data_IF_582073632862
#
_entry.id   IF_582073632862
#
_cell.length_a   1.000
_cell.length_b   1.000
_cell.length_c   1.000
_cell.angle_alpha   90.00
_cell.angle_beta   90.00
_cell.angle_gamma   90.00
#
_symmetry.space_group_name_H-M   'P 1'
#
loop_
_entity.id
_entity.type
_entity.pdbx_description
1 polymer ?
#
# COMPACT_ATOMS: atom_id res chain seq x y z
N UNK A 1 -5.43 -8.96 -0.59
CA UNK A 1 -4.47 -7.87 -0.16
C UNK A 1 -3.46 -9.22 0.46
N UNK A 2 -2.32 -8.75 0.15
CA UNK A 2 -1.22 -9.75 0.67
C UNK A 2 -0.70 -8.41 1.93
N UNK A 3 -0.06 -9.17 2.96
CA UNK A 3 1.26 -8.55 4.25
C UNK A 3 1.73 -9.47 4.35
N UNK A 4 3.15 -9.04 3.81
CA UNK A 4 4.26 -10.44 4.18
C UNK A 4 5.22 -9.25 5.00
N UNK A 5 6.43 -10.37 5.45
CA UNK A 5 8.02 -9.98 5.83
C UNK A 5 8.89 -10.48 5.35
N UNK A 6 9.97 -9.78 4.97
CA UNK A 6 10.74 -10.56 4.27
C UNK A 6 12.42 -10.46 5.55
N UNK A 7 12.54 -11.55 6.15
CA UNK A 7 13.76 -11.52 7.00
C UNK A 7 14.53 -12.10 6.92
N UNK A 8 15.92 -11.36 7.18
CA UNK A 8 17.56 -11.56 6.84
C UNK A 8 18.36 -11.54 8.11
N UNK A 9 19.46 -12.19 7.76
CA UNK A 9 20.54 -11.54 8.65
C UNK A 9 20.68 -10.27 9.14
N UNK A 10 20.62 -10.14 10.66
CA UNK A 10 21.02 -8.41 11.16
C UNK A 10 22.83 -8.06 10.49
N UNK A 11 23.25 -6.48 10.90
CA UNK A 11 24.91 -6.16 10.55
C UNK A 11 25.06 -5.92 11.41
N UNK A 12 26.18 -5.88 12.10
CA UNK A 12 27.07 -4.57 12.61
C UNK A 12 27.68 -3.76 12.48
N UNK A 13 27.10 -3.23 10.63
CA UNK A 13 28.07 -2.19 10.22
C UNK A 13 26.97 -1.19 9.61
N UNK A 14 25.62 -1.28 9.37
CA UNK A 14 24.52 -0.64 9.35
C UNK A 14 23.51 -0.97 10.37
N UNK A 15 22.86 0.67 10.61
CA UNK A 15 21.21 0.03 11.00
C UNK A 15 20.49 1.27 10.81
N UNK A 16 19.16 0.38 10.35
CA UNK A 16 17.92 1.51 9.85
C UNK A 16 16.39 1.13 10.81
N UNK A 17 16.08 1.88 10.78
CA UNK A 17 14.56 1.45 11.41
C UNK A 17 13.78 3.15 10.74
N UNK A 18 13.50 2.64 10.16
CA UNK A 18 12.34 3.73 8.84
C UNK A 18 10.84 2.85 8.52
N UNK A 19 10.00 3.64 8.90
CA UNK A 19 8.40 3.20 8.31
C UNK A 19 7.72 3.24 9.93
N UNK A 20 6.69 3.55 9.57
CA UNK A 20 5.28 3.67 10.72
C UNK A 20 4.57 2.87 10.46
N UNK A 21 4.03 2.31 9.34
CA UNK A 21 2.96 1.66 9.09
C UNK A 21 3.41 0.75 7.86
N UNK A 22 2.78 -0.33 7.38
CA UNK A 22 2.73 -1.17 6.46
C UNK A 22 1.79 -0.85 5.40
N UNK A 23 0.58 0.19 5.98
CA UNK A 23 -0.73 0.05 4.62
C UNK A 23 -0.29 1.56 4.29
N UNK A 24 1.03 2.30 4.20
CA UNK A 24 1.48 3.60 3.90
C UNK A 24 2.85 3.84 3.11
N UNK A 25 3.04 4.51 2.40
CA UNK A 25 3.84 4.24 1.25
C UNK A 25 5.11 5.77 2.31
N UNK A 26 6.17 5.09 2.45
CA UNK A 26 6.90 6.35 3.71
C UNK A 26 7.37 7.30 2.92
N UNK A 27 7.00 8.55 3.10
CA UNK A 27 7.01 9.62 2.95
C UNK A 27 8.74 10.33 3.18
N UNK A 28 9.26 10.19 4.04
CA UNK A 28 10.45 9.86 4.68
C UNK A 28 11.38 8.92 5.13
N UNK A 29 12.01 8.64 5.33
CA UNK A 29 13.13 7.81 5.67
C UNK A 29 14.50 8.46 5.84
N UNK A 30 15.40 7.37 7.06
CA UNK A 30 16.78 8.29 7.50
C UNK A 30 17.15 7.24 7.96
N UNK A 31 18.73 7.48 7.87
CA UNK A 31 20.54 7.02 7.76
C UNK A 31 21.01 7.92 8.92
N UNK A 32 21.69 7.08 9.61
CA UNK A 32 22.55 8.03 10.62
C UNK A 32 23.95 7.01 10.50
N UNK A 33 25.45 7.74 10.45
CA UNK A 33 25.97 6.85 10.00
C UNK A 33 27.82 8.10 9.69
N UNK A 34 29.04 7.78 9.85
CA UNK A 34 30.03 8.73 9.50
C UNK A 34 30.17 8.82 8.26
N UNK A 35 29.58 8.00 7.16
CA UNK A 35 29.04 8.01 5.69
C UNK A 35 28.09 9.03 5.49
N UNK A 36 27.52 9.40 5.75
CA UNK A 36 26.05 9.98 5.50
C UNK A 36 26.30 11.04 4.82
N UNK A 37 27.39 11.99 4.45
CA UNK A 37 27.72 12.75 3.22
C UNK A 37 27.81 12.11 2.28
N UNK A 38 28.60 11.01 2.03
CA UNK A 38 28.97 9.99 0.39
C UNK A 38 27.79 9.57 0.35
N UNK A 39 27.12 8.90 1.42
CA UNK A 39 25.24 8.38 0.83
C UNK A 39 24.39 9.43 0.36
N UNK A 40 24.61 10.47 0.81
CA UNK A 40 23.94 11.91 0.37
C UNK A 40 24.28 12.31 -0.97
N UNK A 41 25.29 12.36 -1.41
CA UNK A 41 26.10 12.07 -2.53
C UNK A 41 24.81 11.14 -3.79
N UNK A 42 25.24 9.91 -3.14
CA UNK A 42 25.25 9.31 -4.07
C UNK A 42 23.59 9.26 -4.19
N UNK A 43 22.57 9.40 -3.61
CA UNK A 43 21.15 9.40 -3.47
C UNK A 43 21.27 10.88 -4.22
N UNK A 44 21.60 11.50 -4.08
CA UNK A 44 22.03 13.18 -5.16
C UNK A 44 21.71 12.63 -6.74
N UNK A 45 22.82 11.80 -7.23
CA UNK A 45 22.97 11.41 -8.37
C UNK A 45 22.10 10.31 -9.29
N UNK A 46 21.39 9.98 -7.82
CA UNK A 46 19.99 8.65 -7.96
C UNK A 46 18.88 10.02 -7.97
N UNK A 47 19.39 10.81 -8.39
CA UNK A 47 17.99 12.17 -8.22
C UNK A 47 16.72 12.16 -7.29
N UNK A 48 17.38 11.58 -5.74
CA UNK A 48 16.27 12.02 -4.65
C UNK A 48 16.31 12.88 -3.98
N UNK A 49 15.38 13.41 -3.14
CA UNK A 49 15.21 14.52 -2.53
C UNK A 49 15.99 14.50 -1.13
N UNK A 50 16.94 14.52 -0.90
CA UNK A 50 17.45 14.99 0.24
C UNK A 50 17.98 15.65 0.77
N UNK A 51 18.53 15.67 2.63
CA UNK A 51 18.54 16.30 3.03
C UNK A 51 19.41 16.03 4.22
N UNK A 52 20.57 16.58 4.10
CA UNK A 52 22.10 16.38 5.32
C UNK A 52 21.73 17.42 6.65
N UNK A 53 21.88 16.19 7.27
CA UNK A 53 22.18 17.21 8.77
C UNK A 53 23.70 16.53 9.90
N UNK A 54 24.51 17.25 9.52
CA UNK A 54 25.96 16.32 10.32
C UNK A 54 25.95 14.72 9.72
N UNK A 55 25.44 13.68 10.85
CA UNK A 55 25.78 12.37 10.22
C UNK A 55 24.16 11.61 10.19
N UNK A 56 23.10 12.90 9.24
CA UNK A 56 22.19 12.20 9.55
C UNK A 56 21.81 12.72 7.78
N UNK A 57 21.10 11.64 7.26
CA UNK A 57 20.93 11.87 6.24
C UNK A 57 19.20 11.55 5.67
N UNK A 58 18.31 12.22 5.40
CA UNK A 58 16.86 11.94 5.56
C UNK A 58 16.60 12.22 3.66
N UNK A 59 16.15 10.78 3.16
CA UNK A 59 15.05 11.13 2.02
C UNK A 59 14.07 11.16 2.27
N UNK A 60 13.18 12.49 1.40
CA UNK A 60 11.97 13.12 1.26
C UNK A 60 11.67 12.46 -0.01
N UNK A 61 10.25 11.62 0.68
CA UNK A 61 9.41 11.08 -0.97
C UNK A 61 7.59 11.56 -0.82
N UNK A 62 7.14 10.60 -1.36
CA UNK A 62 5.55 11.41 -1.03
C UNK A 62 4.84 10.01 -0.66
N UNK A 63 4.55 10.19 0.71
CA UNK A 63 3.55 9.94 1.05
C UNK A 63 1.54 9.48 1.15
N UNK A 64 1.57 8.28 0.53
CA UNK A 64 0.11 8.17 0.14
C UNK A 64 -0.45 6.55 0.51
N UNK A 65 -1.74 6.25 0.43
CA UNK A 65 -2.28 4.59 0.61
C UNK A 65 -1.59 3.83 0.12
N UNK A 66 -0.79 3.14 0.59
CA UNK A 66 0.16 1.23 -0.09
C UNK A 66 -0.79 1.06 -1.21
N UNK A 67 -2.11 1.26 -1.44
CA UNK A 67 -3.17 0.93 -2.68
C UNK A 67 -2.95 2.24 -4.07
N UNK A 68 -2.68 2.68 -3.54
CA UNK A 68 -2.20 4.05 -4.75
C UNK A 68 -0.53 4.08 -4.85
N UNK A 69 0.28 3.25 -4.79
CA UNK A 69 1.51 3.56 -4.48
C UNK A 69 2.39 4.04 -5.52
N UNK A 70 1.56 4.15 -6.98
CA UNK A 70 2.05 4.50 -7.98
C UNK A 70 1.80 6.15 -8.02
N UNK A 71 0.57 6.66 -6.63
CA UNK A 71 1.10 7.76 -6.52
C UNK A 71 2.13 8.62 -6.03
N UNK A 72 2.53 7.58 -5.44
CA UNK A 72 3.44 8.20 -4.30
C UNK A 72 4.88 8.27 -4.69
N UNK A 73 5.76 8.30 -3.80
CA UNK A 73 7.59 8.26 -3.78
C UNK A 73 8.29 7.33 -2.67
N UNK A 74 8.59 6.05 -2.40
CA UNK A 74 8.76 5.76 -1.52
C UNK A 74 10.77 5.85 -0.99
N UNK A 75 10.12 6.74 0.10
CA UNK A 75 12.01 7.15 0.38
C UNK A 75 12.49 5.84 1.03
N UNK A 76 11.71 4.73 1.75
CA UNK A 76 12.62 3.90 2.01
C UNK A 76 13.34 2.96 0.75
N UNK A 77 12.92 2.93 -0.05
CA UNK A 77 13.24 2.06 -1.60
C UNK A 77 14.25 3.04 -2.60
N UNK A 78 14.18 4.06 -2.14
CA UNK A 78 15.57 5.24 -2.37
C UNK A 78 16.42 5.11 -1.36
N UNK A 79 16.65 5.21 -0.27
CA UNK A 79 17.05 5.03 0.37
C UNK A 79 18.29 4.08 0.73
N UNK A 80 17.17 2.72 0.04
CA UNK A 80 17.89 1.49 0.40
C UNK A 80 18.89 1.83 -1.06
N UNK A 81 18.35 1.99 -2.46
CA UNK A 81 18.87 1.53 -3.23
C UNK A 81 20.90 2.62 -2.95
N UNK A 82 20.71 3.76 -2.43
CA UNK A 82 21.28 4.78 -2.06
C UNK A 82 22.56 3.97 -1.59
N UNK A 83 22.02 3.67 0.01
CA UNK A 83 22.69 2.34 1.14
C UNK A 83 23.27 1.02 0.29
N UNK A 84 22.79 0.77 -0.98
CA UNK A 84 23.29 -0.55 -1.49
C UNK A 84 24.80 -0.07 -2.61
N UNK A 85 24.81 0.75 -2.81
CA UNK A 85 26.27 1.04 -3.34
C UNK A 85 27.47 0.82 -2.22
N UNK A 86 26.82 1.59 -0.73
CA UNK A 86 27.96 1.77 0.25
C UNK A 86 28.16 0.53 0.82
N UNK A 87 27.21 -0.15 1.38
CA UNK A 87 27.03 -1.96 2.58
C UNK A 87 26.71 -3.08 1.68
N UNK A 88 27.28 -3.96 1.41
CA UNK A 88 26.55 -5.35 1.08
C UNK A 88 26.16 -5.52 2.12
N UNK A 89 24.86 -5.90 2.13
CA UNK A 89 23.59 -6.09 2.83
C UNK A 89 22.61 -7.11 1.89
N UNK A 90 22.16 -8.14 2.09
CA UNK A 90 21.18 -9.32 1.08
C UNK A 90 19.94 -8.44 1.31
N UNK A 91 19.50 -7.39 2.62
CA UNK A 91 17.99 -6.94 2.36
C UNK A 91 18.05 -5.71 1.17
N UNK A 92 19.13 -5.02 1.34
CA UNK A 92 20.05 -3.89 0.75
C UNK A 92 19.68 -4.12 -1.10
N UNK A 93 20.55 -5.22 -1.11
CA UNK A 93 20.54 -5.60 -2.75
C UNK A 93 19.40 -6.19 -2.96
N UNK A 94 18.23 -7.28 -2.48
CA UNK A 94 16.84 -7.14 -2.99
C UNK A 94 16.31 -6.13 -3.06
N UNK A 95 16.65 -4.98 -2.46
CA UNK A 95 15.48 -3.95 -2.41
C UNK A 95 15.89 -2.84 -3.61
N UNK A 96 17.26 -2.74 -3.69
CA UNK A 96 18.08 -1.89 -5.18
C UNK A 96 17.82 -2.80 -6.34
N UNK A 97 17.66 -4.37 -6.21
CA UNK A 97 17.93 -5.28 -7.75
C UNK A 97 16.58 -5.55 -8.50
N UNK A 98 15.61 -5.43 -7.09
CA UNK A 98 14.28 -6.02 -6.87
C UNK A 98 13.03 -5.61 -7.51
N UNK A 99 13.18 -3.91 -6.42
CA UNK A 99 11.90 -3.24 -6.07
C UNK A 99 12.71 -1.86 -6.94
N UNK A 100 13.47 -0.95 -6.23
CA UNK A 100 14.30 0.11 -6.35
C UNK A 100 13.18 1.38 -6.37
N UNK A 101 12.79 2.31 -7.64
CA UNK A 101 11.49 3.07 -7.77
C UNK A 101 10.34 2.39 -8.10
N UNK A 102 9.85 0.96 -8.77
CA UNK A 102 8.93 0.06 -8.68
C UNK A 102 7.93 0.38 -7.91
N UNK A 103 6.81 0.76 -8.42
CA UNK A 103 5.17 0.45 -7.27
C UNK A 103 4.74 -0.81 -7.40
N UNK A 104 4.88 -1.77 -8.44
CA UNK A 104 4.14 -3.16 -8.84
C UNK A 104 4.97 -4.09 -8.84
N UNK A 105 5.99 -4.08 -8.16
CA UNK A 105 7.02 -5.19 -8.04
C UNK A 105 7.43 -5.82 -9.66
N UNK A 106 7.30 -5.20 -10.39
CA UNK A 106 7.50 -5.60 -11.81
C UNK A 106 8.82 -6.43 -12.04
N UNK A 107 9.43 -5.92 -11.20
CA UNK A 107 11.15 -6.82 -11.50
C UNK A 107 11.43 -8.11 -10.47
N UNK A 108 10.12 -8.38 -9.74
CA UNK A 108 9.90 -9.98 -9.15
C UNK A 108 8.68 -10.59 -9.84
N UNK A 109 7.46 -10.04 -10.18
CA UNK A 109 6.36 -10.73 -10.73
C UNK A 109 6.29 -10.77 -12.28
N UNK A 110 6.99 -9.91 -12.75
CA UNK A 110 6.13 -9.06 -14.01
C UNK A 110 5.06 -7.85 -13.99
N UNK A 111 4.68 -8.37 -15.48
CA UNK A 111 3.06 -7.50 -15.29
C UNK A 111 1.85 -8.34 -14.79
N UNK A 112 1.51 -7.56 -13.98
CA UNK A 112 0.52 -8.40 -12.48
C UNK A 112 -0.91 -7.59 -12.86
N UNK A 113 -1.70 -7.97 -13.54
CA UNK A 113 -2.67 -6.40 -13.66
C UNK A 113 -4.19 -7.07 -14.31
N UNK A 114 -5.12 -6.65 -14.01
CA UNK A 114 -6.90 -7.57 -14.44
C UNK A 114 -7.43 -5.65 -14.93
N UNK A 115 -8.45 -6.40 -15.64
CA UNK A 115 -9.25 -5.07 -16.41
C UNK A 115 -9.92 -4.93 -15.03
N UNK A 116 -10.91 -5.15 -14.18
CA UNK A 116 -11.64 -4.98 -12.72
C UNK A 116 -11.04 -4.29 -11.93
N UNK A 117 -9.80 -4.43 -11.61
CA UNK A 117 -8.89 -3.56 -10.11
C UNK A 117 -7.37 -3.03 -10.61
N UNK A 118 -7.31 -3.44 -11.77
CA UNK A 118 -5.92 -2.35 -12.08
C UNK A 118 -4.52 -3.59 -11.79
N UNK A 119 -3.65 -2.76 -11.98
CA UNK A 119 -2.10 -3.50 -11.40
C UNK A 119 -2.01 -3.45 -10.17
N UNK A 120 -1.14 -4.45 -9.90
CA UNK A 120 -0.58 -5.00 -8.34
C UNK A 120 -0.23 -3.86 -7.87
N UNK A 121 0.13 -3.48 -6.73
CA UNK A 121 1.00 -2.41 -6.12
C UNK A 121 1.74 -3.14 -5.32
N UNK A 122 3.00 -2.59 -4.82
CA UNK A 122 3.68 -2.95 -3.94
C UNK A 122 4.60 -2.21 -3.42
N UNK A 123 4.40 -2.01 -1.99
CA UNK A 123 4.91 -1.41 -1.11
C UNK A 123 6.22 -1.81 -0.36
N UNK A 124 6.87 -1.24 0.13
CA UNK A 124 7.86 -1.31 1.26
C UNK A 124 7.63 -0.37 2.37
N UNK A 125 6.75 -0.51 3.11
CA UNK A 125 6.16 -0.40 4.40
C UNK A 125 6.70 0.63 5.64
N UNK A 126 8.08 -0.46 5.69
CA UNK A 126 8.90 -0.51 7.12
C UNK A 126 10.55 -1.23 6.66
N UNK A 127 11.10 -0.64 7.12
CA UNK A 127 12.47 -1.87 7.01
C UNK A 127 12.94 -1.56 8.47
N UNK A 128 13.94 -2.42 8.98
CA UNK A 128 14.63 -2.82 9.89
C UNK A 128 15.52 -3.61 9.63
N UNK A 129 17.03 -2.80 10.20
CA UNK A 129 18.10 -3.95 10.00
C UNK A 129 19.04 -3.34 11.62
N UNK A 130 18.83 -4.56 12.51
CA UNK A 130 19.83 -4.15 13.56
C UNK A 130 20.91 -5.18 13.55
N UNK A 131 21.51 -5.31 14.67
CA UNK A 131 22.83 -6.13 14.99
C UNK A 131 22.43 -8.07 15.32
N UNK A 132 21.00 -8.03 15.13
CA UNK A 132 20.69 -9.53 15.25
C UNK A 132 19.66 -9.92 14.07
N UNK A 133 19.17 -9.20 13.28
CA UNK A 133 18.20 -9.62 12.30
C UNK A 133 17.91 -8.04 11.50
N UNK A 134 17.16 -8.12 9.91
CA UNK A 134 17.21 -7.60 9.53
C UNK A 134 15.55 -7.99 8.44
N UNK A 135 14.59 -6.91 8.82
CA UNK A 135 13.36 -7.38 8.41
C UNK A 135 12.53 -6.11 7.13
N UNK A 136 11.91 -6.52 6.16
CA UNK A 136 11.31 -5.71 5.70
C UNK A 136 9.94 -5.94 6.23
N UNK A 137 8.54 -4.84 5.83
CA UNK A 137 7.65 -5.12 5.91
C UNK A 137 6.59 -4.80 4.41
N UNK A 138 6.27 -5.62 3.51
CA UNK A 138 5.43 -5.64 2.74
C UNK A 138 4.18 -5.47 2.71
N UNK A 139 3.01 -4.27 1.50
CA UNK A 139 2.07 -4.68 1.35
C UNK A 139 1.47 -5.13 0.16
N UNK A 140 1.36 -5.73 -0.16
CA UNK A 140 0.48 -6.02 -1.62
C UNK A 140 -0.84 -5.84 -2.16
N UNK A 141 -1.41 -4.78 -2.57
CA UNK A 141 -2.89 -5.00 -3.80
C UNK A 141 -2.60 -5.73 -4.51
N UNK A 142 -3.36 -7.15 -4.50
CA UNK A 142 -3.39 -8.25 -5.31
C UNK A 142 -4.76 -8.10 -6.44
N UNK A 143 -4.58 -8.01 -7.82
CA UNK A 143 -5.88 -7.54 -8.58
C UNK A 143 -6.65 -9.04 -8.47
N UNK A 144 -8.06 -8.80 -8.73
CA UNK A 144 -8.43 -10.16 -8.29
C UNK A 144 -8.48 -11.47 -9.14
N UNK A 145 -8.17 -11.21 -10.28
CA UNK A 145 -7.59 -12.84 -11.45
C UNK A 145 -6.86 -13.05 -10.78
N UNK A 146 -5.66 -12.88 -10.19
CA UNK A 146 -4.56 -13.78 -9.24
C UNK A 146 -4.81 -13.83 -7.56
N UNK A 147 -4.03 -15.25 -7.46
CA UNK A 147 -4.30 -15.77 -6.31
C UNK A 147 -3.01 -15.28 -4.97
N UNK A 148 -3.47 -15.31 -4.07
CA UNK A 148 -2.51 -14.49 -2.84
C UNK A 148 -1.00 -15.88 -3.07
N UNK A 149 -1.88 -17.21 -3.18
CA UNK A 149 -0.56 -18.30 -3.12
C UNK A 149 0.29 -18.16 -3.95
N UNK A 150 -0.13 -17.96 -5.43
CA UNK A 150 0.98 -17.47 -6.48
C UNK A 150 1.96 -16.49 -6.26
N UNK A 151 1.28 -15.02 -5.86
CA UNK A 151 1.98 -13.89 -5.70
C UNK A 151 2.92 -14.44 -4.10
N UNK A 152 2.61 -15.20 -3.53
CA UNK A 152 3.26 -15.42 -2.01
C UNK A 152 4.60 -16.46 -2.34
N UNK A 153 4.52 -17.29 -3.59
CA UNK A 153 5.39 -18.52 -3.96
C UNK A 153 6.35 -17.65 -4.80
N UNK A 154 5.79 -16.57 -5.49
CA UNK A 154 7.25 -15.99 -6.59
C UNK A 154 7.88 -14.81 -5.60
N UNK A 155 7.15 -14.20 -4.68
CA UNK A 155 8.09 -13.38 -3.53
C UNK A 155 9.05 -14.09 -2.59
N UNK A 156 8.75 -15.04 -2.40
CA UNK A 156 9.38 -16.28 -1.46
C UNK A 156 10.69 -16.61 -2.65
N UNK A 157 10.52 -17.49 -3.71
CA UNK A 157 11.50 -17.62 -4.40
C UNK A 157 12.12 -16.12 -4.46
N UNK A 158 12.16 -15.11 -5.16
CA UNK A 158 12.64 -14.24 -5.48
C UNK A 158 13.85 -13.74 -4.50
N UNK A 159 12.80 -13.79 -2.67
CA UNK A 159 13.23 -13.75 -1.81
C UNK A 159 14.79 -14.51 -1.43
N UNK A 160 14.64 -15.72 -1.66
CA UNK A 160 15.14 -16.75 -1.45
C UNK A 160 16.97 -16.67 -2.45
N UNK A 161 16.55 -16.35 -3.23
CA UNK A 161 18.04 -15.87 -3.75
C UNK A 161 19.17 -14.77 -3.41
N UNK A 162 18.28 -14.20 -2.72
CA UNK A 162 19.21 -12.90 -1.78
C UNK A 162 19.60 -13.89 0.13
N UNK A 163 18.90 -15.00 0.40
CA UNK A 163 19.18 -15.35 1.62
C UNK A 163 18.17 -14.95 2.54
N UNK A 164 17.06 -14.32 1.96
CA UNK A 164 16.01 -14.21 2.87
C UNK A 164 14.98 -14.95 3.03
N UNK A 165 14.09 -14.86 4.24
CA UNK A 165 12.56 -16.00 4.40
C UNK A 165 11.98 -14.81 4.29
N UNK A 166 10.79 -15.60 3.60
CA UNK A 166 9.03 -14.67 3.62
C UNK A 166 8.43 -15.18 4.55
N UNK A 167 8.05 -14.54 5.48
CA UNK A 167 6.43 -14.89 6.26
C UNK A 167 5.28 -13.87 5.89
N UNK A 168 4.37 -14.85 5.82
CA UNK A 168 3.16 -14.27 5.44
C UNK A 168 2.88 -13.91 7.17
N UNK A 169 2.43 -12.45 6.62
CA UNK A 169 1.81 -11.99 8.00
C UNK A 169 0.69 -11.54 8.18
N UNK A 170 -0.21 -11.21 7.05
CA UNK A 170 -1.49 -10.90 7.10
C UNK A 170 -1.85 -11.35 5.44
N UNK A 171 -3.10 -11.68 5.26
CA UNK A 171 -3.62 -12.04 4.14
C UNK A 171 -5.72 -12.11 3.97
N UNK A 172 -6.00 -11.11 2.97
CA UNK A 172 -7.42 -10.92 2.74
C UNK A 172 -7.30 -10.62 1.39
N UNK A 173 -8.09 -12.08 1.22
CA UNK A 173 -8.21 -12.41 -0.33
C UNK A 173 -9.30 -10.84 -0.64
N UNK A 174 -9.10 -11.09 -2.05
CA UNK A 174 -10.08 -9.91 -2.71
C UNK A 174 -11.30 -10.37 -3.03
N UNK A 175 -12.31 -9.39 -2.65
CA UNK A 175 -13.21 -9.66 -3.11
C UNK A 175 -13.93 -9.10 -4.29
N UNK A 176 -15.07 -9.24 -5.39
CA UNK A 176 -15.48 -9.18 -5.85
C UNK A 176 -17.12 -9.31 -5.77
N UNK A 177 -17.99 -8.20 -6.36
CA UNK A 177 -19.26 -8.27 -6.33
C UNK A 177 -19.71 -7.91 -7.60
N UNK A 178 -20.73 -9.09 -8.43
CA UNK A 178 -20.85 -8.14 -9.65
C UNK A 178 -22.21 -6.93 -9.91
N UNK A 179 -21.86 -6.45 -10.35
CA UNK A 179 -21.88 -4.94 -10.41
C UNK A 179 -23.85 -4.71 -10.72
N UNK A 180 -24.17 -5.90 -11.50
CA UNK A 180 -24.93 -6.39 -11.63
C UNK A 180 -26.12 -7.31 -11.08
N UNK A 181 -25.69 -7.46 -9.56
CA UNK A 181 -25.98 -8.40 -8.55
C UNK A 181 -26.77 -7.26 -7.80
N UNK A 182 -27.93 -8.03 -7.91
CA UNK A 182 -29.33 -8.18 -6.80
C UNK A 182 -29.09 -6.48 -5.67
N UNK A 183 -27.86 -6.91 -5.05
CA UNK A 183 -27.72 -6.34 -3.72
C UNK A 183 -26.60 -4.66 -4.06
N UNK A 184 -25.82 -4.87 -5.46
CA UNK A 184 -24.87 -3.54 -5.94
C UNK A 184 -26.55 -2.89 -6.96
N UNK A 185 -27.27 -2.80 -7.22
CA UNK A 185 -28.12 -2.33 -8.20
C UNK A 185 -29.16 -1.66 -7.04
N UNK A 186 -29.85 -2.23 -6.12
CA UNK A 186 -30.16 -1.79 -5.00
C UNK A 186 -29.41 -0.33 -4.26
N UNK A 187 -28.35 -0.78 -4.32
CA UNK A 187 -27.89 -0.07 -3.03
C UNK A 187 -27.30 1.09 -4.12
N UNK A 188 -27.03 1.62 -5.72
CA UNK A 188 -26.82 2.03 -6.69
C UNK A 188 -27.95 2.90 -7.01
N UNK A 189 -28.98 2.48 -7.22
CA UNK A 189 -30.41 2.82 -6.90
C UNK A 189 -30.61 4.08 -6.03
N UNK A 190 -30.70 3.50 -5.01
CA UNK A 190 -30.71 4.56 -3.63
C UNK A 190 -29.80 5.66 -3.37
N UNK A 191 -28.68 5.31 -3.67
CA UNK A 191 -27.53 6.17 -4.28
C UNK A 191 -27.95 7.43 -4.92
N UNK A 192 -28.56 7.06 -6.65
CA UNK A 192 -29.00 7.84 -7.35
C UNK A 192 -30.12 8.38 -7.03
N UNK A 193 -31.31 7.95 -6.26
CA UNK A 193 -32.38 8.64 -6.13
C UNK A 193 -31.76 9.69 -5.33
N UNK A 194 -30.90 9.48 -4.26
CA UNK A 194 -30.42 10.80 -3.12
C UNK A 194 -29.46 11.72 -3.55
N UNK A 195 -28.74 11.50 -4.23
CA UNK A 195 -28.31 12.36 -4.58
C UNK A 195 -28.06 12.94 -6.27
N UNK A 196 -28.69 11.94 -6.97
CA UNK A 196 -28.73 12.57 -8.30
C UNK A 196 -27.55 12.08 -9.10
N UNK A 197 -26.47 11.58 -8.44
CA UNK A 197 -24.96 11.46 -8.83
C UNK A 197 -25.13 9.70 -9.78
N UNK A 198 -25.09 10.01 -10.97
CA UNK A 198 -25.20 8.81 -11.78
C UNK A 198 -23.71 8.11 -11.82
N UNK A 199 -22.72 8.58 -11.49
CA UNK A 199 -21.54 7.60 -11.16
C UNK A 199 -21.45 6.21 -11.29
N UNK A 200 -20.79 5.11 -12.05
CA UNK A 200 -20.67 3.86 -11.57
C UNK A 200 -20.07 3.44 -10.88
N UNK A 201 -20.09 2.36 -9.94
CA UNK A 201 -19.32 1.49 -8.89
C UNK A 201 -18.09 1.24 -9.07
N UNK A 202 -16.80 2.04 -8.26
CA UNK A 202 -15.45 1.33 -8.33
C UNK A 202 -15.21 -0.08 -7.66
N UNK A 203 -13.94 -0.42 -8.20
CA UNK A 203 -13.55 -1.20 -7.15
C UNK A 203 -12.50 -0.57 -5.91
N UNK A 204 -11.92 -0.72 -5.24
CA UNK A 204 -10.68 -0.16 -4.06
C UNK A 204 -10.14 -1.11 -3.92
N UNK A 205 -8.87 -0.70 -3.43
CA UNK A 205 -7.52 -1.68 -3.32
C UNK A 205 -7.55 -1.38 -1.09
N UNK A 206 -8.15 -0.62 -0.91
CA UNK A 206 -8.29 -0.76 0.35
C UNK A 206 -9.36 -1.79 0.89
N UNK A 207 -8.87 -2.41 2.42
CA UNK A 207 -9.27 -3.61 2.88
C UNK A 207 -10.41 -2.55 3.81
N UNK A 208 -11.48 -3.62 3.48
CA UNK A 208 -12.95 -2.85 4.13
C UNK A 208 -13.40 -4.14 4.92
N UNK A 209 -14.14 -3.91 6.02
CA UNK A 209 -14.82 -5.16 6.52
C UNK A 209 -16.11 -5.88 5.69
N UNK A 210 -16.46 -5.53 4.15
CA UNK A 210 -16.44 -5.92 3.08
C UNK A 210 -16.07 -7.66 3.07
N UNK A 211 -14.54 -8.09 2.53
CA UNK A 211 -13.56 -8.59 2.60
C UNK A 211 -14.09 -10.24 3.29
N UNK A 212 -15.18 -9.86 4.54
CA UNK A 212 -15.11 -10.93 5.81
C UNK A 212 -16.67 -11.61 5.13
N UNK A 213 -17.06 -11.46 4.05
CA UNK A 213 -18.52 -12.28 3.57
C UNK A 213 -18.37 -11.93 2.32
N UNK A 214 -19.01 -12.96 1.27
CA UNK A 214 -18.73 -12.69 -0.11
C UNK A 214 -20.13 -12.07 -0.60
N UNK A 215 -21.18 -11.56 -0.02
CA UNK A 215 -22.19 -10.67 -0.40
C UNK A 215 -21.94 -9.23 -0.10
N UNK A 216 -21.32 -9.16 0.64
CA UNK A 216 -20.66 -7.82 0.70
C UNK A 216 -20.16 -6.63 0.24
N UNK A 217 -20.67 -5.38 0.29
CA UNK A 217 -19.87 -4.15 -0.66
C UNK A 217 -19.30 -2.92 0.97
N UNK A 218 -18.47 -2.42 0.00
CA UNK A 218 -18.17 -0.82 1.14
C UNK A 218 -18.79 -0.04 0.72
N UNK A 219 -20.04 0.49 0.99
CA UNK A 219 -20.96 1.79 0.50
C UNK A 219 -21.16 2.88 1.32
N UNK A 220 -20.52 4.23 0.90
CA UNK A 220 -20.57 5.28 1.47
C UNK A 220 -19.46 5.36 2.52
N UNK A 221 -19.05 6.65 3.59
CA UNK A 221 -19.86 7.71 3.39
C UNK A 221 -19.20 8.95 2.22
N UNK A 222 -18.20 8.69 1.81
CA UNK A 222 -17.17 9.53 1.07
C UNK A 222 -17.89 9.94 -0.38
N UNK A 223 -17.92 10.85 -1.07
CA UNK A 223 -18.91 11.50 -2.15
C UNK A 223 -17.93 11.39 -3.11
N UNK A 224 -18.04 11.19 -4.40
CA UNK A 224 -16.74 11.03 -5.17
C UNK A 224 -16.33 12.87 -5.94
N UNK A 225 -17.19 13.59 -5.70
CA UNK A 225 -16.78 15.05 -5.66
C UNK A 225 -16.12 15.61 -4.54
N UNK A 226 -16.14 14.97 -3.55
CA UNK A 226 -15.58 15.51 -1.84
C UNK A 226 -13.62 15.15 -2.17
N UNK A 227 -13.05 16.23 -1.37
CA UNK A 227 -11.39 15.74 -1.33
C UNK A 227 -11.51 14.73 0.25
N UNK A 228 -10.55 13.72 -0.34
CA UNK A 228 -10.82 12.89 0.61
C UNK A 228 -9.42 13.30 2.02
N UNK A 229 -9.87 13.24 3.02
CA UNK A 229 -8.87 13.30 3.86
C UNK A 229 -8.08 12.41 5.12
N UNK A 230 -8.99 10.94 4.80
CA UNK A 230 -8.39 10.02 5.46
C UNK A 230 -7.10 9.57 5.70
N UNK A 231 -6.89 9.66 7.28
CA UNK A 231 -5.10 9.78 7.44
C UNK A 231 -4.08 10.57 6.72
N UNK A 232 -4.84 12.10 6.70
CA UNK A 232 -3.94 12.88 6.60
C UNK A 232 -4.13 13.86 7.78
N UNK A 233 -3.81 14.76 7.56
CA UNK A 233 -4.00 15.91 8.66
C UNK A 233 -5.08 16.84 8.45
N UNK A 234 -5.26 17.50 9.74
CA UNK A 234 -6.69 17.82 9.94
C UNK A 234 -8.00 16.82 9.25
N UNK A 235 -7.92 15.56 9.68
CA UNK A 235 -9.17 14.73 8.76
C UNK A 235 -10.64 15.19 9.28
N UNK A 236 -11.56 15.43 8.52
CA UNK A 236 -12.99 15.65 8.85
C UNK A 236 -13.48 15.38 7.72
N UNK A 237 -15.21 15.65 8.13
CA UNK A 237 -16.40 15.34 7.31
C UNK A 237 -16.77 16.39 7.16
N UNK A 238 -17.35 16.82 5.55
CA UNK A 238 -18.62 17.72 5.79
C UNK A 238 -19.90 17.93 6.53
N UNK A 239 -20.53 18.82 7.34
CA UNK A 239 -21.59 18.07 8.35
C UNK A 239 -22.58 17.78 7.09
N UNK A 240 -22.98 18.36 6.37
CA UNK A 240 -24.15 18.15 4.84
C UNK A 240 -23.87 16.95 4.27
N UNK A 241 -22.81 16.39 4.23
CA UNK A 241 -22.17 14.86 3.81
C UNK A 241 -22.60 13.55 4.71
N UNK A 242 -22.44 14.32 6.23
CA UNK A 242 -22.82 13.53 6.57
C UNK A 242 -24.26 13.28 7.13
N UNK A 243 -25.08 14.20 6.97
CA UNK A 243 -26.56 14.05 7.00
C UNK A 243 -26.72 13.39 5.47
N UNK A 244 -26.88 13.59 4.76
CA UNK A 244 -26.74 12.55 3.46
C UNK A 244 -26.30 11.55 3.83
N UNK A 245 -25.47 10.91 3.86
CA UNK A 245 -24.84 9.73 3.91
C UNK A 245 -25.71 8.97 5.18
N UNK A 246 -25.98 9.53 6.23
CA UNK A 246 -27.53 9.37 7.14
C UNK A 246 -28.62 8.54 6.61
N UNK A 247 -29.34 9.30 5.72
CA UNK A 247 -30.37 9.96 4.49
C UNK A 247 -30.17 8.47 4.12
N UNK A 248 -29.30 8.11 3.22
CA UNK A 248 -28.62 6.98 2.27
C UNK A 248 -29.00 5.62 3.17
N UNK A 249 -28.12 5.76 4.44
CA UNK A 249 -28.51 4.14 5.22
C UNK A 249 -29.89 4.20 5.56
N UNK A 250 -30.65 5.28 5.83
CA UNK A 250 -31.82 4.67 6.88
C UNK A 250 -32.47 4.30 5.52
N UNK A 251 -32.56 4.99 4.38
CA UNK A 251 -33.38 3.81 3.11
C UNK A 251 -32.69 2.92 2.82
N UNK A 252 -30.88 2.12 3.04
CA UNK A 252 -31.06 1.33 2.72
C UNK A 252 -31.39 0.13 3.38
N UNK A 253 -31.11 0.42 4.80
CA UNK A 253 -31.47 0.03 6.08
C UNK A 253 -33.13 -0.52 5.55
N UNK A 254 -33.91 0.23 5.62
CA UNK A 254 -35.45 0.43 5.28
C UNK A 254 -35.56 -0.94 3.81
N UNK A 255 -34.91 -0.50 2.74
CA UNK A 255 -35.30 -1.45 1.71
C UNK A 255 -34.83 -2.77 1.27
N UNK A 256 -33.28 -2.92 1.96
CA UNK A 256 -32.73 -4.14 2.36
C UNK A 256 -33.29 -4.93 3.98
N UNK A 257 -34.03 -4.42 4.92
CA UNK A 257 -34.77 -5.61 5.66
C UNK A 257 -35.93 -5.25 5.86
N UNK A 258 -36.62 -4.34 5.68
CA UNK A 258 -38.68 -4.08 5.61
C UNK A 258 -39.57 -4.15 4.77
N UNK A 259 -38.46 -4.23 3.38
CA UNK A 259 -39.14 -4.41 1.92
C UNK A 259 -38.95 -5.78 1.60
N UNK A 260 -40.10 -6.36 1.11
CA UNK A 260 -39.98 -8.18 0.50
C UNK A 260 -39.38 -7.51 -1.04
N UNK A 261 -38.07 -8.16 -1.20
CA UNK A 261 -37.50 -8.18 -2.29
C UNK A 261 -37.52 -8.58 -3.54
#
# INVERSE_FOLDING_TARGET
MLQAKLIGPGSSEIALDCGEASNVVPGKASYSGQDAKEIAKTLKEMEAEVRLSGHKVTVNGKAVHASTAELGINAINQLAEGLAVHYEHPLLKFLAEKVAKETNGFSIFGEIKDELTGELTFNVGSILINAAVSEIVLDMRIPVEYTIEEIALTLERAASEYGLIYQEYDAVPSLYVPKDSQLVQTLLAIYRNKTGDLTEPSTSGGATYARKMTNMVAFGAHFPYSKSFAHQENEGLKLEELYLAMDIYAETIAQLCCEEQ
#
